data_IF_507960059210
#
_entry.id   IF_507960059210
#
_cell.length_a   1.000
_cell.length_b   1.000
_cell.length_c   1.000
_cell.angle_alpha   90.00
_cell.angle_beta   90.00
_cell.angle_gamma   90.00
#
_symmetry.space_group_name_H-M   'P 1'
#
loop_
_entity.id
_entity.type
_entity.pdbx_description
1 polymer ?
#
# COMPACT_ATOMS: atom_id res chain seq x y z
N UNK A 1 12.18 -19.75 3.57
CA UNK A 1 11.95 -20.00 2.64
C UNK A 1 10.39 -19.73 2.39
N UNK A 2 9.45 -19.51 1.64
CA UNK A 2 8.27 -19.72 1.81
C UNK A 2 7.79 -20.46 0.75
N UNK A 3 7.17 -21.81 0.95
CA UNK A 3 6.95 -22.71 -0.05
C UNK A 3 6.09 -22.66 -0.37
N UNK A 4 4.78 -22.24 0.55
CA UNK A 4 3.18 -22.08 -0.31
C UNK A 4 3.02 -20.70 -1.22
N UNK A 5 4.19 -19.64 -1.52
CA UNK A 5 4.66 -19.00 -2.14
C UNK A 5 5.45 -19.01 -3.35
N UNK A 6 6.83 -19.86 -2.68
CA UNK A 6 8.08 -19.91 -4.35
C UNK A 6 8.32 -21.47 -4.13
N UNK A 7 7.18 -21.92 -5.33
CA UNK A 7 7.74 -23.91 -5.27
C UNK A 7 8.00 -24.35 -6.62
N UNK A 8 8.24 -23.75 -7.20
CA UNK A 8 8.81 -23.54 -8.87
C UNK A 8 10.09 -24.22 -9.04
N UNK A 9 10.60 -25.24 -9.16
CA UNK A 9 11.53 -25.62 -9.90
C UNK A 9 11.44 -26.18 -11.59
N UNK A 10 12.53 -25.72 -12.28
CA UNK A 10 12.39 -26.10 -13.59
C UNK A 10 13.35 -27.05 -14.27
N UNK A 11 13.49 -27.86 -15.19
CA UNK A 11 14.97 -28.70 -15.48
C UNK A 11 14.91 -27.56 -16.88
N UNK A 12 16.24 -27.87 -17.27
CA UNK A 12 17.18 -27.48 -18.40
C UNK A 12 16.56 -28.56 -19.48
N UNK A 13 15.98 -28.32 -20.69
CA UNK A 13 15.63 -29.42 -21.89
C UNK A 13 16.62 -30.52 -22.72
N UNK A 14 18.23 -29.98 -22.47
CA UNK A 14 18.96 -30.62 -23.19
C UNK A 14 20.07 -31.23 -22.00
N UNK A 15 19.86 -30.97 -20.77
CA UNK A 15 20.91 -31.10 -19.18
C UNK A 15 20.08 -31.40 -18.25
N UNK A 16 20.12 -32.98 -17.76
CA UNK A 16 19.04 -33.17 -16.52
C UNK A 16 19.25 -33.18 -15.39
N UNK A 17 20.93 -32.19 -15.02
CA UNK A 17 21.47 -31.98 -14.46
C UNK A 17 21.59 -30.67 -13.87
N UNK A 18 21.11 -29.94 -14.95
CA UNK A 18 20.79 -28.64 -14.70
C UNK A 18 19.34 -27.99 -14.52
N UNK A 19 18.79 -27.46 -13.17
CA UNK A 19 17.74 -27.27 -12.58
C UNK A 19 17.73 -26.14 -11.91
N UNK A 20 16.49 -25.31 -11.99
CA UNK A 20 16.39 -23.44 -11.69
C UNK A 20 15.64 -23.59 -10.17
N UNK A 21 16.11 -23.27 -9.60
CA UNK A 21 15.15 -22.90 -8.25
C UNK A 21 14.51 -21.30 -8.51
N UNK A 22 13.37 -21.37 -8.46
CA UNK A 22 12.53 -20.24 -8.88
C UNK A 22 11.90 -19.70 -7.46
N UNK A 23 12.49 -18.96 -7.28
CA UNK A 23 12.50 -17.95 -5.59
C UNK A 23 13.08 -16.70 -5.50
N UNK A 24 13.13 -16.44 -4.58
CA UNK A 24 13.49 -14.52 -4.33
C UNK A 24 15.26 -14.59 -5.07
N UNK A 25 15.92 -15.25 -5.18
CA UNK A 25 17.20 -14.89 -6.07
C UNK A 25 16.87 -16.27 -7.07
N UNK A 26 16.77 -16.05 -8.20
CA UNK A 26 16.86 -17.08 -9.12
C UNK A 26 18.55 -18.69 -8.67
N UNK A 27 18.23 -19.38 -8.76
CA UNK A 27 19.62 -20.35 -8.53
C UNK A 27 19.08 -21.15 -9.42
N UNK A 28 20.88 -21.76 -9.71
CA UNK A 28 21.10 -22.92 -10.79
C UNK A 28 21.65 -24.18 -9.87
N UNK A 29 21.64 -25.24 -10.24
CA UNK A 29 22.30 -26.80 -9.90
C UNK A 29 22.82 -26.95 -11.22
N UNK A 30 23.92 -27.29 -11.52
CA UNK A 30 24.80 -28.25 -12.22
C UNK A 30 25.17 -29.69 -12.13
N UNK A 31 24.61 -30.25 -10.92
CA UNK A 31 24.76 -31.27 -10.30
C UNK A 31 23.47 -32.42 -10.04
N UNK A 32 21.96 -32.22 -10.53
CA UNK A 32 21.44 -32.36 -10.23
C UNK A 32 19.99 -32.27 -8.82
N UNK A 33 20.43 -30.93 -8.69
CA UNK A 33 19.61 -30.50 -7.45
C UNK A 33 20.39 -30.87 -6.48
N UNK A 34 21.68 -31.44 -5.77
CA UNK A 34 22.07 -31.64 -4.71
C UNK A 34 23.36 -29.65 -4.34
N UNK A 35 23.34 -28.96 -4.99
CA UNK A 35 24.02 -27.88 -4.62
C UNK A 35 23.43 -26.90 -5.84
N UNK A 36 23.08 -25.59 -5.30
CA UNK A 36 22.52 -24.26 -5.99
C UNK A 36 23.22 -22.90 -5.58
N UNK A 37 23.29 -22.50 -7.04
CA UNK A 37 23.93 -20.98 -6.90
C UNK A 37 23.41 -19.94 -7.32
N UNK A 38 23.55 -18.81 -6.63
CA UNK A 38 22.81 -18.01 -7.08
C UNK A 38 23.02 -17.28 -8.48
N UNK A 39 22.22 -16.91 -9.45
CA UNK A 39 21.92 -16.34 -10.76
C UNK A 39 21.97 -14.95 -10.59
N UNK A 40 23.43 -14.30 -11.08
CA UNK A 40 23.23 -12.73 -10.89
C UNK A 40 22.12 -12.61 -12.00
N UNK A 41 21.42 -11.74 -11.20
CA UNK A 41 20.39 -10.95 -11.95
C UNK A 41 20.74 -9.46 -12.12
N UNK A 42 21.51 -8.51 -11.89
CA UNK A 42 22.46 -7.18 -11.92
C UNK A 42 23.99 -7.50 -12.10
N UNK A 43 23.71 -7.24 -13.32
CA UNK A 43 25.53 -6.47 -13.16
C UNK A 43 26.61 -6.14 -12.62
N UNK A 44 27.51 -6.05 -12.17
CA UNK A 44 28.08 -5.69 -11.02
C UNK A 44 28.20 -4.19 -11.06
N UNK A 45 28.31 -3.51 -12.40
CA UNK A 45 28.15 -2.04 -12.91
C UNK A 45 27.34 -1.58 -13.28
N UNK A 46 25.87 -2.01 -13.31
CA UNK A 46 25.02 -1.82 -13.33
C UNK A 46 23.58 -1.68 -12.18
N UNK A 47 23.34 -0.69 -12.00
CA UNK A 47 21.76 -0.35 -11.06
C UNK A 47 20.41 -0.92 -11.46
N UNK A 48 20.29 -1.62 -12.49
CA UNK A 48 18.87 -1.69 -13.00
C UNK A 48 18.84 -3.56 -13.03
N UNK A 49 18.32 -3.86 -12.35
CA UNK A 49 17.90 -5.05 -12.28
C UNK A 49 16.19 -5.23 -12.29
N UNK A 50 15.22 -6.21 -12.31
CA UNK A 50 13.98 -6.23 -11.53
C UNK A 50 14.64 -6.80 -10.56
N UNK A 51 13.34 -6.62 -9.78
CA UNK A 51 12.75 -6.79 -8.29
C UNK A 51 12.73 -8.34 -8.14
N UNK A 52 13.36 -9.08 -7.24
CA UNK A 52 13.14 -10.62 -6.69
C UNK A 52 11.77 -10.49 -6.75
N UNK A 53 11.90 -11.80 -6.18
CA UNK A 53 10.31 -12.79 -5.82
C UNK A 53 9.45 -12.94 -7.37
N UNK A 54 10.65 -14.39 -7.64
CA UNK A 54 10.20 -14.92 -9.03
C UNK A 54 9.17 -15.92 -9.43
N UNK A 55 8.11 -15.92 -9.65
CA UNK A 55 7.06 -16.77 -10.13
C UNK A 55 6.45 -17.56 -11.36
N UNK A 56 7.73 -17.30 -12.64
CA UNK A 56 7.24 -17.63 -13.82
C UNK A 56 8.36 -18.03 -14.11
N UNK A 57 8.70 -19.00 -15.16
CA UNK A 57 9.76 -19.58 -15.58
C UNK A 57 9.12 -20.09 -16.82
N UNK A 58 10.38 -19.96 -18.31
CA UNK A 58 10.29 -20.38 -18.94
C UNK A 58 11.67 -20.63 -19.94
N UNK A 59 11.37 -21.74 -20.32
CA UNK A 59 13.57 -22.33 -20.97
C UNK A 59 12.53 -22.61 -22.58
N UNK A 60 13.40 -22.15 -23.48
CA UNK A 60 13.56 -22.33 -25.07
C UNK A 60 13.49 -24.01 -25.01
N UNK A 61 12.64 -24.65 -25.57
CA UNK A 61 13.17 -26.20 -25.49
C UNK A 61 14.21 -26.78 -26.95
N UNK A 62 14.19 -25.83 -27.63
CA UNK A 62 15.30 -25.79 -28.52
C UNK A 62 16.54 -25.02 -28.79
N UNK A 63 16.52 -24.00 -26.95
CA UNK A 63 18.30 -23.67 -26.85
C UNK A 63 17.64 -23.38 -25.67
N UNK A 64 18.23 -24.09 -24.73
CA UNK A 64 18.05 -23.81 -23.28
C UNK A 64 19.19 -22.31 -22.92
N UNK A 65 19.49 -21.77 -23.37
CA UNK A 65 20.40 -20.85 -22.93
C UNK A 65 19.54 -19.78 -23.09
N UNK A 66 18.62 -19.72 -23.98
CA UNK A 66 17.27 -18.91 -23.78
C UNK A 66 16.47 -18.85 -22.96
N UNK A 67 16.60 -18.14 -22.13
CA UNK A 67 14.86 -18.63 -21.15
C UNK A 67 14.43 -17.18 -20.55
N UNK A 68 13.16 -16.69 -20.48
CA UNK A 68 12.45 -15.93 -19.95
C UNK A 68 12.48 -15.88 -18.31
N UNK A 69 11.97 -15.44 -17.24
CA UNK A 69 11.47 -15.25 -16.22
C UNK A 69 10.66 -13.60 -15.94
N UNK A 70 9.93 -14.11 -14.74
CA UNK A 70 8.96 -13.56 -14.30
C UNK A 70 8.75 -13.37 -13.20
N UNK A 71 8.59 -12.13 -12.66
CA UNK A 71 8.08 -11.79 -10.89
C UNK A 71 7.46 -10.22 -10.51
N UNK A 72 7.68 -9.96 -9.53
CA UNK A 72 6.91 -8.78 -9.00
C UNK A 72 7.70 -7.72 -9.10
N UNK A 73 8.82 -7.79 -9.84
CA UNK A 73 9.38 -6.49 -10.74
C UNK A 73 9.30 -6.44 -12.24
N UNK A 74 8.87 -7.47 -13.00
CA UNK A 74 9.14 -7.43 -14.17
C UNK A 74 9.08 -8.80 -14.70
N UNK A 75 9.99 -8.35 -16.29
CA UNK A 75 10.28 -9.48 -16.97
C UNK A 75 11.71 -9.23 -16.90
N UNK A 76 12.52 -10.73 -16.93
CA UNK A 76 14.07 -10.60 -17.17
C UNK A 76 14.58 -11.61 -18.46
N UNK A 77 14.62 -11.07 -19.49
CA UNK A 77 15.28 -12.37 -20.96
C UNK A 77 16.53 -12.60 -20.56
N UNK A 78 17.22 -13.77 -20.97
CA UNK A 78 18.27 -13.78 -21.24
C UNK A 78 18.77 -14.95 -22.41
N UNK A 79 19.49 -14.60 -23.04
CA UNK A 79 20.75 -15.72 -24.23
C UNK A 79 21.39 -16.44 -23.70
N UNK A 80 22.39 -16.33 -22.43
CA UNK A 80 23.08 -17.22 -22.33
C UNK A 80 23.53 -17.74 -20.74
N UNK A 81 22.47 -18.40 -20.83
CA UNK A 81 22.04 -18.63 -19.66
C UNK A 81 21.81 -18.04 -18.41
N UNK A 82 21.78 -16.70 -18.35
CA UNK A 82 21.60 -15.52 -17.22
C UNK A 82 22.82 -15.34 -16.99
N UNK A 83 24.27 -14.98 -17.65
CA UNK A 83 25.06 -14.16 -17.80
C UNK A 83 24.61 -12.74 -18.00
N UNK A 84 23.79 -12.54 -19.16
CA UNK A 84 23.61 -11.36 -18.98
C UNK A 84 21.82 -11.15 -19.36
N UNK A 85 21.47 -9.81 -19.09
CA UNK A 85 20.23 -9.95 -19.25
C UNK A 85 19.52 -8.70 -20.03
N UNK A 86 18.69 -8.95 -20.87
CA UNK A 86 17.58 -7.76 -20.79
C UNK A 86 16.08 -7.24 -20.25
N UNK A 87 16.35 -6.47 -19.90
CA UNK A 87 14.86 -6.08 -19.28
C UNK A 87 14.29 -4.90 -19.85
N UNK A 88 12.84 -5.63 -20.17
CA UNK A 88 11.92 -4.61 -21.06
C UNK A 88 11.21 -3.87 -20.04
N UNK A 89 11.49 -2.41 -20.14
CA UNK A 89 11.15 -1.30 -19.45
C UNK A 89 9.87 -0.67 -20.44
N UNK A 90 9.26 -0.69 -21.38
CA UNK A 90 8.23 -0.62 -21.76
C UNK A 90 7.26 -1.42 -22.00
N UNK A 91 6.72 -2.38 -20.70
CA UNK A 91 5.57 -2.71 -20.17
C UNK A 91 4.96 -1.82 -19.59
N UNK A 92 3.84 -1.18 -20.21
CA UNK A 92 2.76 0.09 -19.53
C UNK A 92 1.79 -1.12 -19.27
N UNK A 93 2.46 -1.45 -17.82
CA UNK A 93 1.26 -1.98 -16.62
C UNK A 93 1.96 -1.49 -15.37
N UNK A 94 1.14 -1.20 -14.64
CA UNK A 94 1.36 -1.21 -12.77
C UNK A 94 0.19 -1.15 -12.17
N UNK A 95 0.93 -1.89 -10.88
CA UNK A 95 -0.52 -2.03 -9.89
C UNK A 95 -0.30 -0.67 -8.93
N UNK A 96 -1.03 -0.25 -8.40
CA UNK A 96 -1.11 0.93 -7.94
C UNK A 96 -1.96 1.06 -6.42
N UNK A 97 -1.50 0.89 -5.21
CA UNK A 97 -2.31 0.67 -4.06
C UNK A 97 -3.13 2.01 -3.99
N UNK A 98 -1.90 3.43 -3.98
CA UNK A 98 -3.23 4.30 -3.89
C UNK A 98 -2.75 5.31 -5.13
N UNK A 99 -3.39 6.34 -5.41
CA UNK A 99 -3.20 7.39 -6.43
C UNK A 99 -2.90 8.87 -5.98
N UNK A 100 -2.16 9.64 -5.99
CA UNK A 100 -2.78 10.84 -5.84
C UNK A 100 -2.59 11.84 -7.35
N UNK A 101 -2.57 13.43 -7.15
CA UNK A 101 -1.95 14.04 -7.99
C UNK A 101 -1.54 15.28 -7.37
N UNK A 102 -1.09 16.49 -8.07
CA UNK A 102 -0.32 17.65 -7.64
C UNK A 102 -1.07 18.80 -7.99
N UNK A 103 -0.89 20.57 -8.08
CA UNK A 103 -1.45 21.35 -8.47
C UNK A 103 -1.16 22.09 -9.72
N UNK A 104 0.09 21.17 -10.34
CA UNK A 104 0.79 21.77 -11.55
C UNK A 104 0.01 21.88 -12.58
N UNK A 105 0.59 22.34 -13.25
CA UNK A 105 -0.38 22.68 -15.13
C UNK A 105 0.73 22.25 -15.79
N UNK A 106 0.80 21.32 -16.69
CA UNK A 106 -0.19 20.00 -16.39
C UNK A 106 0.37 19.44 -15.42
N UNK A 107 -0.75 19.21 -14.18
CA UNK A 107 -0.67 18.15 -13.23
C UNK A 107 0.23 16.74 -13.48
N UNK A 108 0.71 16.34 -12.44
CA UNK A 108 1.47 15.19 -11.85
C UNK A 108 0.41 14.24 -11.42
N UNK A 109 0.39 12.90 -11.74
CA UNK A 109 0.27 11.57 -11.36
C UNK A 109 1.25 10.84 -9.76
N UNK A 110 0.50 10.95 -9.21
CA UNK A 110 1.47 10.19 -7.98
C UNK A 110 1.05 8.57 -7.83
N UNK A 111 1.79 7.80 -7.20
CA UNK A 111 1.16 6.17 -7.00
C UNK A 111 2.46 5.58 -6.10
N UNK A 112 2.00 4.48 -5.32
CA UNK A 112 2.94 3.88 -4.70
C UNK A 112 2.45 1.82 -5.02
N UNK A 113 3.52 1.35 -5.03
CA UNK A 113 3.35 -0.01 -5.58
C UNK A 113 4.23 -0.99 -4.77
N UNK A 114 3.17 -1.85 -4.18
CA UNK A 114 4.38 -2.91 -3.65
C UNK A 114 5.03 -3.50 -4.67
N UNK A 115 6.44 -3.82 -4.11
CA UNK A 115 7.52 -4.33 -4.43
C UNK A 115 8.93 -3.00 -5.26
N UNK A 116 7.73 -2.24 -5.93
CA UNK A 116 8.13 -1.44 -6.85
C UNK A 116 8.49 0.19 -6.37
N UNK A 117 8.26 0.91 -5.21
CA UNK A 117 8.23 1.41 -4.65
C UNK A 117 7.53 2.77 -5.02
N UNK A 118 7.50 3.70 -4.16
CA UNK A 118 7.16 5.16 -5.08
C UNK A 118 7.08 5.85 -6.00
N UNK A 119 6.15 6.30 -6.55
CA UNK A 119 6.36 7.38 -8.06
C UNK A 119 5.77 8.40 -8.57
N UNK A 120 6.27 9.13 -9.31
CA UNK A 120 5.31 10.28 -9.71
C UNK A 120 5.58 10.52 -11.20
N UNK A 121 4.82 10.80 -12.10
CA UNK A 121 5.03 11.10 -13.71
C UNK A 121 4.12 12.48 -14.04
N UNK A 122 3.93 12.27 -15.34
CA UNK A 122 3.21 13.72 -16.00
C UNK A 122 1.92 13.05 -16.16
N UNK A 123 1.00 13.91 -15.57
CA UNK A 123 -0.86 12.99 -16.92
C UNK A 123 -0.64 13.32 -18.28
N UNK A 124 -0.06 14.54 -18.48
CA UNK A 124 0.41 14.65 -20.24
C UNK A 124 1.47 15.04 -20.65
N UNK A 125 1.46 14.93 -21.90
CA UNK A 125 3.09 15.40 -22.34
C UNK A 125 2.39 16.20 -24.18
N UNK A 126 3.34 17.34 -24.31
CA UNK A 126 3.01 18.00 -25.49
C UNK A 126 4.16 17.00 -26.80
N UNK A 127 4.99 15.90 -25.96
CA UNK A 127 5.90 15.54 -26.90
C UNK A 127 5.81 14.22 -28.08
N UNK A 128 6.11 13.99 -28.75
CA UNK A 128 5.58 12.96 -30.30
C UNK A 128 6.35 12.06 -29.24
N UNK A 129 5.04 10.80 -29.66
CA UNK A 129 5.63 9.56 -28.90
C UNK A 129 4.89 8.91 -27.16
N UNK A 130 4.04 9.84 -26.70
CA UNK A 130 3.40 10.36 -25.81
C UNK A 130 3.87 10.58 -24.26
N UNK A 131 3.56 9.84 -22.92
CA UNK A 131 4.36 9.52 -22.12
C UNK A 131 5.52 8.24 -22.33
N UNK A 132 6.27 8.66 -21.46
CA UNK A 132 7.27 7.89 -21.39
C UNK A 132 8.04 7.30 -20.52
N UNK A 133 8.80 5.87 -19.79
CA UNK A 133 8.97 5.47 -18.36
C UNK A 133 10.23 6.61 -18.20
N UNK A 134 11.02 6.89 -19.30
CA UNK A 134 12.09 7.94 -18.40
C UNK A 134 10.99 9.22 -17.87
N UNK A 135 10.04 9.80 -18.24
CA UNK A 135 9.22 10.89 -17.87
C UNK A 135 9.02 10.69 -15.95
N UNK A 136 9.19 9.04 -15.67
CA UNK A 136 8.58 8.63 -14.78
C UNK A 136 9.78 9.07 -13.61
N UNK A 137 9.43 9.79 -12.12
CA UNK A 137 10.31 9.67 -11.34
C UNK A 137 10.28 9.01 -9.92
N UNK A 138 11.23 8.15 -9.57
CA UNK A 138 11.44 7.24 -8.48
C UNK A 138 11.36 8.15 -7.33
N UNK A 139 10.38 8.30 -6.33
CA UNK A 139 10.67 9.05 -5.40
C UNK A 139 10.79 8.78 -3.88
N UNK A 140 10.44 7.08 -3.28
CA UNK A 140 10.57 6.60 -2.34
C UNK A 140 11.08 4.82 -2.36
N UNK A 141 11.88 4.52 -1.58
CA UNK A 141 11.49 2.96 -1.96
C UNK A 141 10.91 1.64 -0.92
N UNK A 142 10.83 0.74 -1.09
CA UNK A 142 10.32 0.08 -0.43
C UNK A 142 9.33 -0.54 -1.03
N UNK A 143 7.60 -1.25 -0.28
CA UNK A 143 6.35 -1.31 -0.52
C UNK A 143 5.77 -0.06 -0.49
N UNK A 144 5.82 0.70 -1.75
CA UNK A 144 4.81 1.78 -1.86
C UNK A 144 3.32 1.68 -2.06
N UNK A 145 2.40 2.68 -0.65
CA UNK A 145 1.35 2.52 -0.18
C UNK A 145 0.91 4.12 -0.94
N UNK A 146 0.31 5.16 0.10
CA UNK A 146 0.42 6.40 -0.32
C UNK A 146 1.59 7.20 -0.53
N UNK A 147 1.13 7.82 -1.10
CA UNK A 147 2.23 8.86 -1.75
C UNK A 147 1.61 10.24 -2.15
N UNK A 148 1.81 11.35 -1.57
CA UNK A 148 0.89 12.31 -1.36
C UNK A 148 1.91 14.14 -1.57
N UNK A 149 1.79 14.38 -2.95
CA UNK A 149 2.25 15.70 -3.07
C UNK A 149 2.04 17.08 -2.25
N UNK A 150 3.11 17.91 -2.08
CA UNK A 150 2.81 18.34 -1.18
C UNK A 150 2.01 20.03 -2.05
N UNK A 151 0.44 20.22 -1.91
CA UNK A 151 -0.13 21.13 -2.93
C UNK A 151 -0.07 22.63 -3.32
N UNK A 152 1.02 22.83 -2.36
CA UNK A 152 1.52 24.30 -2.70
C UNK A 152 3.01 24.50 -3.79
N UNK A 153 3.75 22.93 -3.43
CA UNK A 153 5.08 23.03 -3.60
C UNK A 153 4.81 21.52 -4.26
N UNK A 154 4.99 21.21 -5.23
CA UNK A 154 4.90 19.61 -5.87
C UNK A 154 6.65 19.42 -6.25
N UNK A 155 7.42 20.36 -5.41
CA UNK A 155 8.84 19.95 -5.72
C UNK A 155 9.04 18.92 -3.96
N UNK A 156 8.17 18.63 -2.95
CA UNK A 156 7.77 17.98 -1.84
C UNK A 156 6.97 17.03 -1.56
N UNK A 157 7.13 16.23 -0.75
CA UNK A 157 5.66 15.67 -0.31
C UNK A 157 6.33 14.61 0.59
N UNK A 158 5.15 13.69 0.47
CA UNK A 158 5.23 12.35 2.03
C UNK A 158 5.09 11.44 0.85
N UNK A 159 5.65 9.77 1.30
CA UNK A 159 5.96 8.95 0.56
C UNK A 159 5.64 7.83 1.99
N UNK A 160 4.90 6.51 1.91
CA UNK A 160 4.56 5.75 2.74
C UNK A 160 5.25 4.74 2.59
N UNK A 161 5.94 3.69 3.37
CA UNK A 161 6.39 2.04 3.19
C UNK A 161 5.62 1.33 3.62
N UNK A 162 6.11 -0.16 4.00
CA UNK A 162 5.83 -1.29 5.19
C UNK A 162 6.44 -0.88 6.01
N UNK A 163 5.80 -1.22 7.10
CA UNK A 163 6.04 -0.80 8.73
C UNK A 163 5.78 0.26 8.99
N UNK A 164 5.13 1.30 9.01
CA UNK A 164 4.64 2.29 9.37
C UNK A 164 5.81 2.91 8.83
N UNK A 165 6.58 3.15 7.88
CA UNK A 165 7.60 3.97 7.71
C UNK A 165 7.23 4.87 6.52
N UNK A 166 7.18 6.39 7.20
CA UNK A 166 6.87 7.47 6.49
C UNK A 166 7.91 8.32 6.50
N UNK A 167 8.07 8.80 5.21
CA UNK A 167 9.40 9.94 4.76
C UNK A 167 8.68 10.85 4.04
N UNK A 168 9.29 11.77 3.74
CA UNK A 168 9.42 13.26 3.00
C UNK A 168 10.45 13.76 1.88
N UNK A 169 10.04 13.47 0.98
CA UNK A 169 10.73 13.65 -0.43
C UNK A 169 10.90 15.11 -0.64
N UNK A 170 12.74 15.29 -1.48
CA UNK A 170 12.67 16.66 -2.32
C UNK A 170 12.54 15.89 -3.84
N UNK A 171 11.88 16.11 -4.74
CA UNK A 171 11.65 15.33 -6.27
C UNK A 171 12.99 16.36 -6.65
N UNK A 172 13.64 17.23 -6.58
CA UNK A 172 14.72 17.77 -7.28
C UNK A 172 16.01 17.09 -6.81
N UNK A 173 16.25 16.91 -5.73
CA UNK A 173 17.40 16.56 -4.92
C UNK A 173 17.47 14.70 -5.50
N UNK A 174 16.37 13.65 -5.12
CA UNK A 174 16.02 12.78 -5.47
C UNK A 174 16.31 12.26 -3.35
N UNK A 175 16.03 13.34 -2.41
CA UNK A 175 16.54 12.76 -1.08
C UNK A 175 15.17 12.28 -0.58
N UNK A 176 15.15 11.78 0.39
CA UNK A 176 13.77 11.73 1.16
C UNK A 176 15.23 11.00 2.86
N UNK A 177 13.83 11.79 3.37
CA UNK A 177 14.02 11.42 5.46
C UNK A 177 13.02 11.05 5.98
N UNK A 178 13.29 10.09 6.67
CA UNK A 178 12.48 9.91 7.50
C UNK A 178 11.19 10.24 8.77
N UNK A 179 10.33 10.65 8.55
CA UNK A 179 9.81 11.37 9.96
C UNK A 179 8.53 10.23 10.53
N UNK A 180 8.95 8.69 10.21
CA UNK A 180 7.91 8.32 10.98
C UNK A 180 7.83 8.65 12.74
N UNK A 181 6.85 8.79 13.45
CA UNK A 181 6.19 8.69 14.07
C UNK A 181 6.79 8.25 15.24
N UNK A 182 7.62 8.27 16.29
CA UNK A 182 8.47 7.60 17.45
C UNK A 182 7.54 7.10 18.36
N UNK A 183 8.51 5.94 18.81
CA UNK A 183 7.58 4.97 19.59
C UNK A 183 6.90 5.92 21.17
N UNK A 184 5.85 6.22 21.88
CA UNK A 184 5.80 7.07 22.96
C UNK A 184 6.82 6.66 24.15
N UNK A 185 6.63 5.53 24.43
CA UNK A 185 7.95 4.94 25.51
C UNK A 185 8.11 4.10 25.17
N UNK A 186 9.00 3.34 25.99
CA UNK A 186 10.18 2.32 25.45
C UNK A 186 9.04 0.99 25.56
N UNK A 187 8.21 0.96 26.10
CA UNK A 187 7.19 -0.37 26.48
C UNK A 187 5.88 -0.50 25.64
N UNK A 188 5.96 0.41 24.81
CA UNK A 188 4.75 0.84 23.92
C UNK A 188 5.23 0.18 22.20
N UNK A 189 5.04 -0.68 22.08
CA UNK A 189 5.25 -1.19 20.34
C UNK A 189 4.28 -0.69 19.92
N UNK A 190 4.61 0.03 18.69
CA UNK A 190 3.20 1.05 17.60
C UNK A 190 3.38 -0.18 16.77
N UNK A 191 2.12 -0.64 16.38
CA UNK A 191 1.57 -1.30 15.55
C UNK A 191 0.61 -0.69 14.15
N UNK A 192 1.52 -0.92 13.06
CA UNK A 192 0.85 -0.22 11.63
C UNK A 192 0.65 -1.26 11.07
N UNK A 193 -0.42 -1.11 10.34
CA UNK A 193 -1.26 -2.38 9.19
C UNK A 193 0.22 -1.94 8.17
N UNK A 194 0.24 -2.94 6.92
CA UNK A 194 1.07 -2.91 6.06
C UNK A 194 1.15 -1.76 5.15
N UNK A 195 -0.16 -1.86 5.03
CA UNK A 195 -0.87 -0.31 4.45
C UNK A 195 -1.47 0.71 5.30
N UNK A 196 -0.44 1.38 6.20
CA UNK A 196 -0.67 2.40 7.37
C UNK A 196 -1.27 3.60 6.57
N UNK A 197 -2.33 3.95 7.83
CA UNK A 197 -3.49 4.80 7.28
C UNK A 197 -2.54 6.03 7.21
N UNK A 198 -2.97 6.77 6.30
CA UNK A 198 -1.96 8.18 6.36
C UNK A 198 -2.84 9.53 5.60
N UNK A 199 -3.16 10.48 6.44
CA UNK A 199 -4.03 11.61 5.64
C UNK A 199 -3.02 13.02 5.80
N UNK A 200 -3.55 14.17 4.89
CA UNK A 200 -3.00 15.48 5.41
C UNK A 200 -4.37 15.97 5.70
N UNK A 201 -3.84 16.97 6.43
CA UNK A 201 -4.79 17.89 7.07
C UNK A 201 -5.75 18.99 5.96
N UNK A 202 -6.79 19.03 6.06
CA UNK A 202 -7.51 19.44 4.89
C UNK A 202 -7.58 21.15 5.15
N UNK A 203 -7.04 21.29 6.37
CA UNK A 203 -7.22 22.58 6.65
C UNK A 203 -5.76 23.27 7.24
N UNK A 204 -4.74 22.81 7.04
CA UNK A 204 -3.43 23.24 7.30
C UNK A 204 -2.50 21.68 6.35
N UNK A 205 -1.88 22.33 5.54
CA UNK A 205 -0.90 22.18 4.43
C UNK A 205 0.67 21.56 5.60
N UNK A 206 0.90 22.16 6.62
CA UNK A 206 2.25 21.53 7.48
C UNK A 206 1.21 20.23 8.50
N UNK A 207 0.47 20.20 8.46
CA UNK A 207 -0.25 18.66 9.05
C UNK A 207 -1.13 18.04 8.67
N UNK A 208 -0.52 16.56 9.22
CA UNK A 208 -0.24 15.31 8.65
C UNK A 208 -0.93 14.73 9.72
N UNK A 209 -1.95 13.01 9.47
CA UNK A 209 -2.45 11.97 10.19
C UNK A 209 -1.41 10.94 10.09
N UNK A 210 -1.18 9.95 10.89
CA UNK A 210 -0.40 8.82 10.78
C UNK A 210 -1.24 7.65 11.68
N UNK A 211 -1.49 6.82 11.06
CA UNK A 211 -2.39 5.69 12.08
C UNK A 211 -1.01 4.28 12.46
N UNK A 212 -0.61 4.28 13.58
CA UNK A 212 -0.47 3.12 14.49
C UNK A 212 -2.33 2.39 14.90
N UNK A 213 -1.99 1.89 16.34
CA UNK A 213 -3.17 1.93 16.83
C UNK A 213 -3.95 3.11 17.78
N UNK A 214 -2.60 4.14 17.20
CA UNK A 214 -3.41 5.44 17.94
C UNK A 214 -2.81 6.79 16.76
N UNK A 215 -3.63 7.32 16.50
CA UNK A 215 -3.66 8.55 16.17
C UNK A 215 -2.57 9.66 16.66
N UNK A 216 -1.64 9.31 15.10
CA UNK A 216 -0.53 10.40 15.30
C UNK A 216 -0.62 12.05 14.65
N UNK A 217 -0.38 12.91 14.97
CA UNK A 217 -0.46 14.08 14.34
C UNK A 217 0.92 14.89 14.26
N UNK A 218 1.21 15.27 13.31
CA UNK A 218 2.62 16.19 13.04
C UNK A 218 1.29 18.07 12.65
N UNK A 219 2.09 19.07 13.26
CA UNK A 219 2.25 20.25 12.92
C UNK A 219 2.97 20.60 12.41
N UNK A 220 4.44 19.74 11.84
CA UNK A 220 5.63 20.37 11.34
C UNK A 220 6.03 19.60 10.39
N UNK A 221 5.32 19.76 9.53
CA UNK A 221 5.66 18.84 8.33
C UNK A 221 6.65 17.18 9.01
N UNK A 222 6.05 16.84 10.23
CA UNK A 222 6.92 15.53 10.21
C UNK A 222 8.08 15.66 11.65
N UNK A 223 8.45 16.92 11.79
CA UNK A 223 9.30 16.77 12.24
C UNK A 223 9.29 16.58 14.08
N UNK A 224 7.78 16.89 14.19
CA UNK A 224 7.55 16.29 15.75
C UNK A 224 6.06 15.78 15.74
N UNK A 225 5.85 14.93 16.69
CA UNK A 225 4.88 13.68 16.49
C UNK A 225 4.07 14.07 18.13
N UNK A 226 2.79 14.25 17.95
CA UNK A 226 1.98 14.12 19.13
C UNK A 226 0.59 12.80 18.52
N UNK A 227 0.79 12.01 20.05
CA UNK A 227 -0.05 11.33 20.13
C UNK A 227 -2.17 11.34 20.51
N UNK A 228 -2.30 11.66 19.77
CA UNK A 228 -4.24 12.28 19.62
C UNK A 228 -4.86 11.67 20.32
N UNK A 229 -4.93 10.00 20.40
CA UNK A 229 -6.01 9.27 20.78
C UNK A 229 -5.52 7.94 21.91
N UNK A 230 -6.44 7.13 22.21
CA UNK A 230 -5.53 6.26 23.30
C UNK A 230 -5.76 5.22 22.09
N UNK A 231 -5.52 3.90 22.23
CA UNK A 231 -5.94 2.64 21.64
C UNK A 231 -6.87 2.27 20.87
N UNK A 232 -7.53 2.75 19.86
CA UNK A 232 -8.96 2.62 19.02
C UNK A 232 -8.81 1.26 18.48
N UNK A 233 -8.18 0.88 18.48
CA UNK A 233 -8.08 -0.81 17.94
C UNK A 233 -9.22 -2.08 19.30
N UNK A 234 -9.64 -3.25 18.97
CA UNK A 234 -9.68 -4.07 20.19
C UNK A 234 -8.52 -4.33 20.91
N UNK A 235 -7.09 -4.49 20.06
CA UNK A 235 -6.11 -4.64 21.02
C UNK A 235 -6.29 -6.42 21.41
N UNK A 236 -6.35 -7.11 20.83
CA UNK A 236 -6.87 -8.47 20.82
C UNK A 236 -5.63 -9.19 20.97
N UNK A 237 -5.18 -9.58 22.31
CA UNK A 237 -3.74 -10.56 21.58
C UNK A 237 -3.75 -12.01 20.90
N UNK A 238 -5.08 -12.70 21.26
CA UNK A 238 -5.06 -13.69 19.89
C UNK A 238 -4.80 -13.08 18.30
N UNK A 239 -4.91 -11.71 17.91
CA UNK A 239 -5.18 -11.55 16.43
C UNK A 239 -3.27 -11.21 16.66
N UNK A 240 -2.40 -10.69 17.30
CA UNK A 240 -1.03 -10.24 17.97
C UNK A 240 0.09 -11.37 17.85
N UNK A 241 0.09 -12.63 17.50
CA UNK A 241 0.55 -13.73 18.06
C UNK A 241 1.17 -14.36 17.05
N UNK A 242 2.89 -14.15 16.32
CA UNK A 242 3.48 -14.74 15.59
C UNK A 242 3.05 -15.74 14.98
N UNK A 243 2.10 -16.50 14.92
CA UNK A 243 1.67 -17.88 14.26
C UNK A 243 0.39 -17.86 13.51
N UNK A 244 0.96 -17.61 12.49
CA UNK A 244 -0.96 -17.38 11.27
C UNK A 244 -0.65 -18.94 10.45
N UNK A 245 -0.71 -19.84 10.71
CA UNK A 245 -1.71 -20.93 9.87
C UNK A 245 -0.38 -22.17 10.09
N UNK A 246 0.34 -22.38 10.65
CA UNK A 246 0.98 -23.51 11.11
C UNK A 246 2.43 -24.26 10.21
N UNK A 247 2.34 -23.99 9.27
CA UNK A 247 3.58 -24.45 8.23
C UNK A 247 4.42 -23.70 8.47
N UNK A 248 4.73 -22.27 8.77
CA UNK A 248 5.69 -21.26 8.73
C UNK A 248 5.52 -20.53 9.55
N UNK A 249 6.65 -19.76 11.03
CA UNK A 249 6.49 -18.69 11.35
C UNK A 249 6.54 -17.63 10.55
N UNK A 250 6.29 -17.41 9.54
CA UNK A 250 6.20 -16.43 7.90
C UNK A 250 5.42 -15.42 8.84
N UNK A 251 5.81 -14.19 9.92
CA UNK A 251 5.52 -12.57 10.00
C UNK A 251 6.70 -11.86 9.48
N UNK A 252 6.11 -11.50 8.12
CA UNK A 252 6.81 -9.65 7.52
C UNK A 252 6.78 -9.00 7.94
N UNK A 253 5.48 -8.74 8.86
CA UNK A 253 5.41 -7.03 9.02
C UNK A 253 4.02 -6.72 8.48
N UNK A 254 3.83 -7.80 7.38
CA UNK A 254 2.25 -7.35 6.45
C UNK A 254 1.12 -8.19 7.97
N UNK A 255 1.06 -8.91 8.40
CA UNK A 255 0.35 -9.70 9.38
C UNK A 255 0.32 -8.43 10.37
N UNK A 256 0.96 -7.54 10.41
CA UNK A 256 0.62 -6.45 11.72
C UNK A 256 -1.08 -6.47 11.95
N UNK A 257 -1.34 -7.03 12.90
CA UNK A 257 -3.25 -6.36 13.13
C UNK A 257 -3.35 -5.72 14.63
N UNK A 258 -4.80 -5.41 14.46
CA UNK A 258 -5.15 -3.95 15.78
C UNK A 258 -4.42 -3.13 15.74
N UNK A 259 -4.54 -2.48 14.01
CA UNK A 259 -3.83 -1.14 13.71
C UNK A 259 -5.12 -0.35 13.03
N UNK A 260 -4.93 1.03 12.95
CA UNK A 260 -5.86 2.21 12.14
C UNK A 260 -5.21 1.75 10.50
N UNK A 261 -6.69 1.60 10.14
CA UNK A 261 -6.63 1.13 8.47
C UNK A 261 -7.15 2.72 8.14
N UNK A 262 -7.56 3.33 8.28
CA UNK A 262 -8.25 4.73 7.59
C UNK A 262 -8.28 5.78 8.67
N UNK A 263 -7.99 7.03 8.01
CA UNK A 263 -7.97 8.42 8.78
C UNK A 263 -8.73 9.17 7.82
N UNK A 264 -9.35 9.81 8.12
CA UNK A 264 -10.46 10.67 7.53
C UNK A 264 -10.69 12.09 8.24
N UNK A 265 -9.92 13.02 8.39
CA UNK A 265 -10.11 14.53 8.62
C UNK A 265 -11.23 15.15 7.87
N UNK A 266 -12.37 15.69 8.37
CA UNK A 266 -12.99 16.49 7.56
C UNK A 266 -13.25 18.24 7.08
N UNK A 267 -12.74 18.14 6.13
CA UNK A 267 -13.17 19.35 5.29
C UNK A 267 -13.51 20.41 5.70
N UNK A 268 -14.65 20.04 6.15
CA UNK A 268 -15.33 20.86 6.90
C UNK A 268 -15.37 21.45 8.47
N UNK A 269 -14.69 20.93 9.44
CA UNK A 269 -14.43 21.07 10.48
C UNK A 269 -13.22 20.46 11.16
N UNK A 270 -12.37 21.52 11.29
CA UNK A 270 -11.17 20.39 11.62
C UNK A 270 -10.70 19.97 12.70
N UNK A 271 -11.82 19.83 13.55
CA UNK A 271 -12.26 19.15 15.09
C UNK A 271 -12.31 17.92 14.87
N UNK A 272 -13.04 17.52 13.69
CA UNK A 272 -13.72 16.13 12.83
C UNK A 272 -13.19 15.42 12.25
N UNK A 273 -12.64 14.01 13.22
CA UNK A 273 -11.77 13.52 12.51
C UNK A 273 -12.09 11.80 12.89
N UNK A 274 -12.38 11.18 11.45
CA UNK A 274 -12.86 9.42 11.74
C UNK A 274 -11.66 8.77 11.19
N UNK A 275 -11.97 7.78 12.45
CA UNK A 275 -10.83 6.52 11.92
C UNK A 275 -11.62 5.31 11.79
N UNK A 276 -10.71 4.03 11.32
CA UNK A 276 -11.18 3.21 10.73
C UNK A 276 -10.18 1.67 10.69
N UNK A 277 -10.40 0.85 11.93
CA UNK A 277 -8.93 -0.35 12.18
C UNK A 277 -9.39 -1.88 11.26
N UNK A 278 -8.49 -2.12 11.25
CA UNK A 278 -7.81 -3.76 10.54
C UNK A 278 -9.35 -4.80 11.27
N UNK A 279 -9.25 -4.71 12.53
CA UNK A 279 -10.52 -5.50 13.55
C UNK A 279 -11.86 -4.38 13.58
N UNK A 280 -12.21 -3.95 12.41
CA UNK A 280 -13.57 -3.58 12.27
C UNK A 280 -14.17 -2.17 13.41
N UNK A 281 -13.37 -1.94 14.45
CA UNK A 281 -13.77 -0.84 14.89
C UNK A 281 -13.90 0.63 13.95
N UNK A 282 -15.07 1.29 14.39
CA UNK A 282 -15.62 2.92 13.70
C UNK A 282 -14.88 3.95 15.16
N UNK A 283 -14.41 4.15 14.78
CA UNK A 283 -13.92 5.84 16.03
C UNK A 283 -13.94 7.01 15.14
N UNK A 284 -14.39 8.11 15.87
CA UNK A 284 -14.82 9.33 15.80
C UNK A 284 -14.69 10.51 16.86
N UNK A 285 -14.01 11.36 16.93
CA UNK A 285 -13.24 12.72 17.61
C UNK A 285 -14.53 13.64 17.09
N UNK A 286 -14.57 14.88 17.88
CA UNK A 286 -15.24 15.84 17.54
C UNK A 286 -14.66 17.12 18.03
N UNK A 287 -13.74 17.09 18.79
CA UNK A 287 -12.87 18.10 19.20
C UNK A 287 -11.39 18.05 19.29
N UNK A 288 -10.93 17.24 18.16
CA UNK A 288 -9.66 17.77 17.62
C UNK A 288 -8.58 16.43 18.78
N UNK A 289 -9.40 15.08 19.06
CA UNK A 289 -8.52 14.50 19.04
C UNK A 289 -8.73 14.12 21.05
N UNK A 290 -8.83 15.12 21.65
CA UNK A 290 -9.13 15.34 23.01
C UNK A 290 -9.65 14.01 23.51
N UNK A 291 -11.27 13.47 22.96
CA UNK A 291 -12.35 12.53 22.88
C UNK A 291 -12.29 11.78 21.82
N UNK A 292 -12.73 10.46 21.97
CA UNK A 292 -13.27 9.52 20.80
C UNK A 292 -14.28 8.54 21.21
N UNK A 293 -15.03 8.64 20.37
CA UNK A 293 -16.42 7.45 20.32
C UNK A 293 -16.24 6.79 19.35
N UNK A 294 -16.39 5.49 19.61
CA UNK A 294 -16.34 4.23 19.43
C UNK A 294 -17.27 3.98 18.59
N UNK A 295 -17.95 4.09 17.37
CA UNK A 295 -19.67 3.50 16.60
C UNK A 295 -19.65 2.55 16.11
N UNK A 296 -18.83 1.93 16.28
CA UNK A 296 -19.11 0.48 15.95
C UNK A 296 -20.20 -0.31 15.81
N UNK A 297 -20.93 -0.16 16.77
CA UNK A 297 -22.21 -0.64 17.51
C UNK A 297 -23.48 0.03 16.71
N UNK A 298 -23.42 1.49 16.02
CA UNK A 298 -24.21 1.57 15.45
C UNK A 298 -24.38 1.54 13.97
N UNK A 299 -23.25 0.89 13.31
CA UNK A 299 -23.08 0.53 11.83
C UNK A 299 -24.02 -1.10 11.89
N UNK A 300 -25.06 -0.80 11.40
CA UNK A 300 -26.16 -1.88 11.34
C UNK A 300 -25.46 -3.19 10.06
N UNK A 301 -25.20 -3.79 9.86
CA UNK A 301 -24.79 -5.32 9.07
C UNK A 301 -23.67 -5.24 8.91
N UNK A 302 -22.33 -4.39 9.95
CA UNK A 302 -20.99 -4.63 9.34
C UNK A 302 -20.58 -5.79 10.49
N UNK A 303 -19.60 -6.54 9.28
CA UNK A 303 -19.41 -7.95 10.19
C UNK A 303 -18.24 -7.84 10.66
N UNK A 304 -18.54 -8.74 11.35
CA UNK A 304 -17.58 -8.63 13.23
C UNK A 304 -15.78 -8.87 12.58
N UNK A 305 -14.92 -8.09 13.16
CA UNK A 305 -13.74 -7.87 13.12
C UNK A 305 -13.32 -8.11 11.35
N UNK A 306 -14.33 -7.11 10.51
CA UNK A 306 -13.77 -6.92 9.09
C UNK A 306 -12.84 -5.76 9.18
N UNK A 307 -12.13 -5.62 8.06
CA UNK A 307 -11.39 -4.68 7.57
C UNK A 307 -11.60 -3.16 7.22
N UNK A 308 -11.90 -2.32 7.98
CA UNK A 308 -12.29 -0.91 7.65
C UNK A 308 -11.19 -0.28 6.95
N UNK A 309 -11.46 -0.41 5.14
CA UNK A 309 -10.66 -0.18 4.63
C UNK A 309 -10.40 1.01 3.82
N UNK A 310 -11.73 2.34 4.09
CA UNK A 310 -11.72 3.46 3.79
C UNK A 310 -12.62 3.75 4.63
N UNK A 311 -12.43 5.51 4.92
CA UNK A 311 -13.65 6.25 5.11
C UNK A 311 -13.20 7.80 4.81
N UNK A 312 -14.35 8.26 3.69
CA UNK A 312 -14.28 9.52 3.39
C UNK A 312 -15.12 10.57 3.92
N UNK A 313 -14.54 11.60 4.57
CA UNK A 313 -14.91 12.60 5.22
C UNK A 313 -16.01 13.08 4.13
N UNK A 314 -17.09 14.33 4.20
CA UNK A 314 -18.02 14.61 2.75
C UNK A 314 -17.42 15.85 2.54
N UNK A 315 -17.03 16.44 1.85
CA UNK A 315 -16.84 17.99 1.78
C UNK A 315 -17.99 18.96 1.50
N UNK A 316 -19.28 18.34 1.94
CA UNK A 316 -20.17 19.28 2.04
C UNK A 316 -20.41 19.50 3.38
N UNK A 317 -20.68 18.27 4.28
CA UNK A 317 -21.71 18.45 5.84
C UNK A 317 -20.31 17.57 6.57
N UNK A 318 -19.83 18.43 7.61
CA UNK A 318 -19.07 18.29 8.99
C UNK A 318 -19.83 16.51 9.24
N UNK A 319 -20.62 16.39 9.28
CA UNK A 319 -21.49 15.05 10.02
C UNK A 319 -21.71 13.84 9.17
N UNK A 320 -21.18 14.28 8.01
CA UNK A 320 -21.47 12.76 6.71
C UNK A 320 -20.12 12.34 6.46
N UNK A 321 -20.10 11.23 6.05
CA UNK A 321 -19.05 10.97 6.02
C UNK A 321 -19.83 9.11 5.16
N UNK A 322 -18.41 8.56 3.59
CA UNK A 322 -18.90 7.16 3.39
C UNK A 322 -17.45 6.61 3.69
N UNK A 323 -18.10 5.23 4.09
CA UNK A 323 -17.39 4.20 4.79
C UNK A 323 -17.31 2.63 4.15
N UNK A 324 -16.11 2.28 3.10
CA UNK A 324 -15.88 1.72 2.72
C UNK A 324 -15.10 -0.23 3.52
N UNK A 325 -16.21 -1.17 3.51
CA UNK A 325 -15.49 -2.37 4.82
C UNK A 325 -15.27 -3.31 4.07
N UNK A 326 -14.64 -4.23 3.65
CA UNK A 326 -13.75 -5.26 3.43
C UNK A 326 -14.20 -6.54 4.04
N UNK A 327 -14.19 -7.83 3.87
CA UNK A 327 -14.26 -9.14 4.39
C UNK A 327 -13.74 -10.24 3.71
N UNK A 328 -13.38 -9.88 2.73
CA UNK A 328 -12.77 -11.21 1.98
C UNK A 328 -11.91 -12.17 2.09
N UNK A 329 -11.03 -11.41 3.20
CA UNK A 329 -10.14 -12.30 3.74
C UNK A 329 -10.77 -13.77 4.68
N UNK A 330 -11.71 -13.12 4.89
CA UNK A 330 -12.94 -14.18 5.68
C UNK A 330 -13.60 -15.43 4.57
N UNK A 331 -13.35 -14.95 3.43
CA UNK A 331 -14.47 -15.54 1.64
C UNK A 331 -15.36 -14.61 1.78
N UNK A 332 -15.67 -13.74 2.43
CA UNK A 332 -17.08 -12.72 2.08
C UNK A 332 -16.79 -11.39 1.00
N UNK A 333 -17.21 -11.91 0.15
CA UNK A 333 -17.18 -11.17 -1.16
C UNK A 333 -18.21 -10.07 -1.37
N UNK A 334 -19.27 -9.62 -0.06
CA UNK A 334 -19.76 -8.68 -0.42
C UNK A 334 -19.46 -7.50 -0.28
N UNK A 335 -20.50 -6.13 -0.85
CA UNK A 335 -19.93 -5.21 -1.19
C UNK A 335 -20.41 -4.56 0.67
N UNK A 336 -19.85 -3.91 0.92
CA UNK A 336 -20.01 -2.98 2.31
C UNK A 336 -19.74 -1.50 2.44
N UNK A 337 -20.68 -0.97 1.37
CA UNK A 337 -20.58 0.30 1.99
C UNK A 337 -21.76 1.17 2.55
N UNK A 338 -21.10 2.68 3.31
CA UNK A 338 -22.21 2.67 4.26
C UNK A 338 -21.83 4.01 4.16
N UNK A 339 -23.17 4.58 4.75
CA UNK A 339 -23.28 6.29 4.65
C UNK A 339 -23.60 6.09 5.86
N UNK A 340 -23.34 7.72 6.23
CA UNK A 340 -24.02 8.26 7.81
C UNK A 340 -24.01 10.20 7.35
N UNK A 341 -24.86 10.85 7.94
CA UNK A 341 -25.04 12.02 7.66
C UNK A 341 -25.13 12.60 9.56
N UNK A 342 -25.10 12.16 10.06
CA UNK A 342 -25.38 12.63 11.64
C UNK A 342 -24.46 12.35 12.85
N UNK A 343 -23.03 11.97 12.24
CA UNK A 343 -21.41 11.73 13.10
C UNK A 343 -21.46 10.70 13.68
N UNK A 344 -22.09 9.76 12.87
CA UNK A 344 -22.40 7.87 12.97
C UNK A 344 -23.23 7.45 13.84
N UNK A 345 -24.06 8.53 14.33
CA UNK A 345 -25.55 8.03 15.17
C UNK A 345 -26.27 6.94 14.40
N UNK A 346 -26.15 6.85 13.42
CA UNK A 346 -26.50 5.96 12.06
C UNK A 346 -26.19 5.82 10.98
N UNK A 347 -26.09 4.81 10.35
CA UNK A 347 -25.54 4.10 8.62
C UNK A 347 -26.41 3.68 8.09
N UNK A 348 -26.21 4.13 6.42
CA UNK A 348 -27.05 3.29 6.11
C UNK A 348 -26.13 2.57 4.88
N UNK A 349 -26.86 1.73 4.59
CA UNK A 349 -26.07 0.53 3.78
C UNK A 349 -26.16 0.94 1.76
N UNK A 350 -25.48 1.41 1.40
CA UNK A 350 -26.02 1.81 0.23
C UNK A 350 -25.59 0.92 -1.19
N UNK A 351 -24.73 -0.16 -0.47
CA UNK A 351 -24.66 -1.34 -1.90
C UNK A 351 -25.23 -2.81 -1.16
N UNK A 352 -25.85 -3.61 -1.74
CA UNK A 352 -25.75 -5.14 -1.91
C UNK A 352 -25.68 -5.70 -2.68
N UNK A 353 -25.46 -6.80 -2.68
CA UNK A 353 -25.02 -8.31 -3.51
C UNK A 353 -26.30 -8.15 -4.63
N UNK A 354 -27.70 -7.35 -4.78
CA UNK A 354 -28.36 -7.06 -5.85
C UNK A 354 -27.68 -6.21 -6.61
N UNK A 355 -26.98 -5.17 -5.93
CA UNK A 355 -27.03 -3.97 -6.66
C UNK A 355 -25.38 -3.88 -7.62
N UNK A 356 -24.22 -4.44 -6.45
CA UNK A 356 -23.04 -4.91 -6.94
C UNK A 356 -22.45 -5.71 -6.62
N UNK A 357 -21.58 -6.80 -7.68
CA UNK A 357 -21.19 -7.90 -7.79
C UNK A 357 -19.43 -7.78 -7.24
N UNK A 358 -19.51 -8.41 -6.22
CA UNK A 358 -17.82 -8.60 -5.64
C UNK A 358 -17.75 -6.95 -4.25
N UNK A 359 -16.82 -7.30 -3.55
CA UNK A 359 -16.36 -6.63 -2.81
C UNK A 359 -15.94 -4.94 -3.11
N UNK A 360 -16.26 -3.94 -2.17
CA UNK A 360 -15.90 -2.80 -2.69
C UNK A 360 -14.53 -2.41 -1.99
N UNK A 361 -13.86 -1.35 -2.73
CA UNK A 361 -12.47 -0.97 -2.15
C UNK A 361 -12.45 0.25 -2.03
N UNK A 362 -12.82 1.15 -2.81
CA UNK A 362 -12.84 2.35 -2.38
C UNK A 362 -14.43 3.58 -2.85
N UNK A 363 -14.45 4.09 -2.25
CA UNK A 363 -15.72 5.18 -2.48
C UNK A 363 -14.95 6.94 -2.91
N UNK A 364 -15.63 7.40 -3.42
CA UNK A 364 -14.95 9.20 -3.46
C UNK A 364 -16.48 9.68 -4.19
N UNK A 365 -16.73 10.62 -3.52
CA UNK A 365 -17.87 11.91 -3.56
C UNK A 365 -17.54 12.89 -4.06
N UNK A 366 -17.97 12.98 -5.12
CA UNK A 366 -17.32 14.07 -6.08
C UNK A 366 -17.44 15.43 -5.38
N UNK A 367 -16.55 16.06 -5.61
CA UNK A 367 -16.12 18.24 -4.86
C UNK A 367 -16.97 18.73 -5.37
N UNK A 368 -17.65 18.60 -6.55
CA UNK A 368 -18.80 19.80 -7.39
C UNK A 368 -20.45 19.22 -7.28
N UNK A 369 -20.40 18.16 -7.52
CA UNK A 369 -21.99 17.44 -7.27
C UNK A 369 -22.04 16.31 -6.35
N UNK A 370 -22.99 16.78 -5.28
CA UNK A 370 -22.94 16.55 -3.84
C UNK A 370 -23.65 14.51 -4.25
N UNK A 371 -24.43 14.76 -5.05
CA UNK A 371 -25.02 13.46 -5.49
C UNK A 371 -24.10 12.31 -6.55
N UNK A 372 -22.89 12.71 -6.69
CA UNK A 372 -22.34 11.88 -7.67
C UNK A 372 -21.27 11.28 -6.61
N UNK A 373 -21.28 10.10 -6.63
CA UNK A 373 -20.27 9.09 -5.94
C UNK A 373 -19.87 8.24 -7.15
N UNK A 374 -18.46 8.17 -7.31
CA UNK A 374 -17.65 6.69 -7.06
C UNK A 374 -17.06 5.49 -6.56
#
# INVERSE_FOLDING_TARGET
NRPFYFQELAVDTKDPNRLYNIYQPLSVSYDGGKSFDPVPMIPADETKGIHADFHAFWVNPADPQHFIIGGDGGIGITQDHGKSWYFPETIPVAQFYHISVDNDRPYNVYGGMQDNGNWSGPAYTWKRGGIRTLYWQYLVGGDGFYIAPDLDNSRYGYGTSQNGSLYRYDKLTGYYVSIKPPQPDLNTRLRFNWNAAFAKDPHDESSLYYGSQFVHVTHDKGATWEVISPDLTTNNPAHQKPDYGGLTLDVSGAEMYNSILAIAPSPINENVIWAGTDDGQVQLTRDGGKTWKNLTKQVKGLPNESWVAQIKASPYTAGAAWMVVNNYRKGDYSPYLFKTENFGKSWTRMADDTKVKGYALSVVQDPVEPNLVF
#
